data_IF_990342291442
#
_entry.id   IF_990342291442
#
_cell.length_a   1.000
_cell.length_b   1.000
_cell.length_c   1.000
_cell.angle_alpha   90.00
_cell.angle_beta   90.00
_cell.angle_gamma   90.00
#
_symmetry.space_group_name_H-M   'P 1'
#
loop_
_entity.id
_entity.type
_entity.pdbx_description
1 polymer ?
#
# COMPACT_ATOMS: atom_id res chain seq x y z
N UNK A 1 -6.99 -34.23 22.62
CA UNK A 1 -7.65 -32.78 21.81
C UNK A 1 -6.62 -32.28 20.51
N UNK A 2 -7.28 -32.39 19.54
CA UNK A 2 -6.10 -31.82 18.16
C UNK A 2 -5.82 -30.50 18.45
N UNK A 3 -4.64 -30.04 18.70
CA UNK A 3 -4.42 -28.63 18.52
C UNK A 3 -3.88 -28.16 16.95
N UNK A 4 -5.35 -27.95 16.45
CA UNK A 4 -5.43 -27.37 15.19
C UNK A 4 -4.70 -25.61 15.35
N UNK A 5 -3.60 -25.59 15.14
CA UNK A 5 -2.74 -23.95 14.82
C UNK A 5 -3.56 -23.30 13.36
N UNK A 6 -4.82 -22.77 13.13
CA UNK A 6 -4.67 -22.00 12.14
C UNK A 6 -3.63 -21.01 11.42
N UNK A 7 -2.88 -21.19 10.85
CA UNK A 7 -1.65 -20.91 10.41
C UNK A 7 -2.08 -19.96 8.75
N UNK A 8 -2.64 -19.00 8.43
CA UNK A 8 -2.74 -18.12 7.53
C UNK A 8 -1.70 -17.18 6.99
N UNK A 9 -1.14 -17.02 5.93
CA UNK A 9 -0.33 -15.81 5.55
C UNK A 9 -1.52 -14.62 5.36
N UNK A 10 -2.99 -14.47 5.00
CA UNK A 10 -4.31 -14.17 5.21
C UNK A 10 -4.27 -12.94 6.69
N UNK A 11 -3.81 -11.84 6.31
CA UNK A 11 -4.20 -10.67 7.31
C UNK A 11 -5.54 -11.39 8.23
N UNK A 12 -5.36 -11.24 9.56
CA UNK A 12 -6.65 -11.58 10.14
C UNK A 12 -7.91 -9.80 9.97
N UNK A 13 -8.87 -10.37 9.98
CA UNK A 13 -9.89 -10.14 9.39
C UNK A 13 -10.54 -9.00 10.62
N UNK A 14 -10.09 -8.68 11.32
CA UNK A 14 -9.94 -8.21 12.86
C UNK A 14 -8.96 -6.99 12.81
N UNK A 15 -7.78 -6.71 11.76
CA UNK A 15 -6.62 -5.71 12.04
C UNK A 15 -7.18 -4.98 11.15
N UNK A 16 -6.95 -3.62 11.85
CA UNK A 16 -6.82 -2.26 11.42
C UNK A 16 -5.55 -1.43 11.13
N UNK A 17 -5.58 -0.98 10.31
CA UNK A 17 -6.07 -0.84 9.22
C UNK A 17 -5.87 -2.44 8.06
N UNK A 18 -7.19 -2.75 7.42
CA UNK A 18 -7.11 -3.17 6.16
C UNK A 18 -6.31 -3.28 5.17
N UNK A 19 -5.52 -4.15 5.02
CA UNK A 19 -4.78 -3.88 3.49
C UNK A 19 -5.82 -3.88 2.53
N UNK A 20 -5.80 -2.69 1.76
CA UNK A 20 -6.29 -2.55 0.46
C UNK A 20 -6.32 -3.52 -0.60
N UNK A 21 -7.08 -4.42 -1.11
CA UNK A 21 -7.30 -5.18 -1.97
C UNK A 21 -7.11 -4.63 -3.33
N UNK A 22 -7.94 -3.67 -3.48
CA UNK A 22 -7.93 -2.79 -4.68
C UNK A 22 -6.85 -1.51 -4.66
N UNK A 23 -6.21 -1.24 -6.04
CA UNK A 23 -5.77 0.16 -6.40
C UNK A 23 -6.44 1.08 -5.53
N UNK A 24 -7.77 1.27 -6.23
CA UNK A 24 -8.43 2.60 -6.24
C UNK A 24 -8.93 3.35 -5.48
N UNK A 25 -9.11 1.97 -4.25
CA UNK A 25 -9.19 2.39 -2.80
C UNK A 25 -8.37 3.13 -2.28
N UNK A 26 -7.06 2.30 -2.23
CA UNK A 26 -5.72 2.68 -1.54
C UNK A 26 -5.38 4.33 -2.45
N UNK A 27 -5.61 4.03 -3.55
CA UNK A 27 -5.57 5.78 -4.22
C UNK A 27 -6.27 6.71 -3.76
N UNK A 28 -7.61 6.47 -3.46
CA UNK A 28 -8.84 7.54 -2.73
C UNK A 28 -8.33 7.73 -1.48
N UNK A 29 -7.69 6.48 -0.55
CA UNK A 29 -7.61 7.21 0.94
C UNK A 29 -5.93 7.82 1.16
N UNK A 30 -4.81 7.16 0.01
CA UNK A 30 -3.30 7.56 0.07
C UNK A 30 -2.89 8.42 -1.17
N UNK A 31 -3.80 8.96 -1.68
CA UNK A 31 -3.07 9.52 -3.43
C UNK A 31 -2.31 8.51 -4.23
N UNK A 32 -1.23 9.41 -5.06
CA UNK A 32 -0.57 9.03 -5.95
C UNK A 32 0.73 8.55 -5.32
N UNK A 33 0.82 7.26 -5.77
CA UNK A 33 2.22 6.75 -5.66
C UNK A 33 3.45 8.13 -5.56
N UNK A 34 4.59 8.11 -4.85
CA UNK A 34 5.92 9.08 -5.02
C UNK A 34 6.53 8.40 -5.22
N UNK A 35 7.96 8.57 -6.00
CA UNK A 35 8.87 7.93 -6.08
C UNK A 35 9.62 7.99 -5.40
N UNK A 36 10.63 6.99 -4.75
CA UNK A 36 11.19 7.17 -3.22
C UNK A 36 12.77 7.99 -3.74
N UNK A 37 13.18 8.31 -4.94
CA UNK A 37 14.29 9.06 -5.65
C UNK A 37 13.32 10.33 -5.73
N UNK A 38 13.89 11.24 -4.61
CA UNK A 38 13.60 13.09 -5.13
C UNK A 38 13.91 13.47 -6.07
N UNK A 39 12.67 13.59 -7.35
CA UNK A 39 13.15 14.81 -8.20
C UNK A 39 13.66 16.02 -8.09
N UNK A 40 14.87 15.84 -8.69
CA UNK A 40 15.51 17.06 -9.32
C UNK A 40 15.21 18.34 -9.52
N UNK A 41 15.82 19.62 -9.43
CA UNK A 41 14.93 20.81 -9.63
C UNK A 41 14.94 20.57 -10.99
N UNK A 42 15.39 20.21 -11.82
CA UNK A 42 15.09 20.67 -13.54
C UNK A 42 14.21 19.11 -13.42
N UNK A 43 14.42 18.01 -13.05
CA UNK A 43 12.68 17.22 -13.10
C UNK A 43 11.66 17.48 -12.67
N UNK A 44 11.93 18.45 -11.72
CA UNK A 44 10.34 18.82 -11.03
C UNK A 44 10.02 20.25 -12.41
N UNK A 45 10.93 20.84 -12.67
CA UNK A 45 10.42 22.16 -13.88
C UNK A 45 9.85 21.49 -14.60
N UNK A 46 11.00 20.33 -15.50
CA UNK A 46 10.22 19.75 -17.41
C UNK A 46 9.26 18.52 -16.76
N UNK A 47 8.50 18.78 -15.69
CA UNK A 47 7.53 17.38 -15.37
C UNK A 47 7.52 16.09 -15.94
N UNK A 48 9.08 15.73 -15.72
CA UNK A 48 9.18 14.20 -15.72
C UNK A 48 8.30 13.52 -14.68
N UNK A 49 7.66 13.05 -15.01
CA UNK A 49 6.30 12.53 -14.35
C UNK A 49 6.17 11.19 -14.96
#
# INVERSE_FOLDING_TARGET
MSSLSYRSSRPDGWVKPKSYSDASLRYKHHGKILPMEEPGFLARLFGAR
#
